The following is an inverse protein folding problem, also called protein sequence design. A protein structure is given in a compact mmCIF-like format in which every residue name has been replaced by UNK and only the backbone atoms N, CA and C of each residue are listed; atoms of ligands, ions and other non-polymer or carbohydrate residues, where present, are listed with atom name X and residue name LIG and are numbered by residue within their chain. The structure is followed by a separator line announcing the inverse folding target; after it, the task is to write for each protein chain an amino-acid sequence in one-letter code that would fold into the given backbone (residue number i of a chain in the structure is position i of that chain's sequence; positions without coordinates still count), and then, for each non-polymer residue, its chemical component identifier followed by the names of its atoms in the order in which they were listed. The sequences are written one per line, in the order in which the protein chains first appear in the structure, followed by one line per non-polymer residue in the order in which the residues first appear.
data_IF_728087994200
#
_entry.id   IF_728087994200
#
_cell.length_a   1.000
_cell.length_b   1.000
_cell.length_c   1.000
_cell.angle_alpha   90.00
_cell.angle_beta   90.00
_cell.angle_gamma   90.00
#
_symmetry.space_group_name_H-M   'P 1'
#
loop_
_entity.id
_entity.type
_entity.pdbx_description
1 polymer ?
#
# COMPACT_ATOMS: atom_id res chain seq x y z
N UNK A 1 62.17 9.74 -7.47
CA UNK A 1 60.97 10.51 -6.94
C UNK A 1 60.57 10.41 -7.44
N UNK A 2 59.84 9.88 -8.81
CA UNK A 2 58.49 9.58 -9.74
C UNK A 2 57.55 8.22 -8.43
N UNK A 3 58.03 7.46 -7.97
CA UNK A 3 57.46 6.11 -7.46
C UNK A 3 57.37 6.76 -5.79
N UNK A 4 58.28 7.66 -5.37
CA UNK A 4 58.28 8.22 -4.19
C UNK A 4 56.69 9.10 -3.85
N UNK A 5 56.65 9.56 -5.10
CA UNK A 5 55.06 10.49 -5.30
C UNK A 5 53.78 10.35 -5.54
N UNK A 6 53.98 9.07 -6.31
CA UNK A 6 52.73 8.04 -6.26
C UNK A 6 52.72 7.44 -5.01
N UNK A 7 53.36 6.76 -4.21
CA UNK A 7 53.32 6.48 -2.78
C UNK A 7 52.43 7.42 -1.60
N UNK A 8 53.13 8.67 -1.90
CA UNK A 8 52.45 9.32 -0.91
C UNK A 8 51.38 9.74 -0.79
N UNK A 9 51.01 9.68 -2.18
CA UNK A 9 49.64 10.41 -3.07
C UNK A 9 48.63 9.34 -3.03
N UNK A 10 48.93 8.42 -2.46
CA UNK A 10 48.01 7.20 -2.26
C UNK A 10 47.70 7.06 -0.96
N UNK A 11 48.82 7.41 -0.04
CA UNK A 11 48.76 7.12 1.00
C UNK A 11 47.66 8.79 1.78
N UNK A 12 47.94 9.06 0.99
CA UNK A 12 46.69 10.96 1.53
C UNK A 12 45.37 10.10 0.93
N UNK A 13 45.69 9.70 -0.01
CA UNK A 13 44.11 9.15 -0.95
C UNK A 13 43.36 8.02 0.47
N UNK A 14 44.40 7.43 0.93
CA UNK A 14 44.24 6.71 2.03
C UNK A 14 43.17 7.11 3.20
N UNK A 15 44.14 8.37 3.97
CA UNK A 15 43.76 9.19 5.09
C UNK A 15 42.90 9.95 5.15
N UNK A 16 42.27 10.46 4.05
CA UNK A 16 40.92 11.13 3.61
C UNK A 16 39.69 10.61 3.88
N UNK A 17 39.31 9.03 3.78
CA UNK A 17 38.67 8.20 4.10
C UNK A 17 38.11 8.01 6.00
N UNK A 18 38.76 8.82 6.40
CA UNK A 18 37.84 8.82 8.11
C UNK A 18 36.56 10.28 7.67
N UNK A 19 35.70 9.06 6.83
CA UNK A 19 34.51 9.98 7.14
C UNK A 19 34.22 9.75 8.44
N UNK A 20 33.56 10.91 9.36
CA UNK A 20 32.74 11.19 10.48
C UNK A 20 31.93 10.15 10.64
N UNK A 21 32.43 8.72 11.50
CA UNK A 21 31.73 7.92 11.79
C UNK A 21 30.62 8.93 12.62
N UNK A 22 29.77 9.46 12.60
CA UNK A 22 28.49 9.27 13.15
C UNK A 22 28.63 8.12 13.75
N UNK A 23 28.74 8.26 15.50
CA UNK A 23 28.62 6.99 15.77
C UNK A 23 26.98 6.75 16.40
N UNK A 24 26.70 5.37 15.72
CA UNK A 24 24.89 4.99 15.13
C UNK A 24 25.03 4.75 16.96
N UNK A 25 24.32 6.07 17.54
CA UNK A 25 23.46 6.03 18.95
C UNK A 25 22.32 5.39 19.12
N UNK A 26 21.85 3.74 18.72
CA UNK A 26 20.65 3.74 19.31
C UNK A 26 20.51 3.14 20.38
N UNK A 27 19.73 3.81 20.61
CA UNK A 27 19.72 3.67 22.45
C UNK A 27 18.73 2.50 22.54
N UNK A 28 19.16 1.96 23.64
CA UNK A 28 18.09 0.65 23.73
C UNK A 28 17.22 0.74 25.08
N UNK A 29 16.07 -0.08 25.29
CA UNK A 29 15.26 -0.15 25.87
C UNK A 29 15.40 0.29 27.25
N UNK A 30 16.52 -0.10 27.32
CA UNK A 30 17.25 0.56 29.16
C UNK A 30 17.60 1.71 29.03
N UNK A 31 17.77 3.00 28.39
CA UNK A 31 18.46 3.89 28.21
C UNK A 31 17.02 4.87 28.52
N UNK A 32 15.59 4.58 28.22
CA UNK A 32 14.60 5.28 28.33
C UNK A 32 14.01 5.87 29.69
N UNK A 33 13.75 6.61 30.06
CA UNK A 33 13.36 7.23 31.36
C UNK A 33 11.76 7.27 31.31
N UNK A 34 10.92 6.15 31.37
CA UNK A 34 9.45 6.89 32.38
C UNK A 34 9.26 7.49 33.57
N UNK A 35 8.08 8.36 33.16
CA UNK A 35 7.91 9.41 34.10
C UNK A 35 6.52 9.13 34.67
N UNK A 36 6.29 8.20 35.78
CA UNK A 36 5.26 7.90 36.12
C UNK A 36 3.89 8.86 36.13
N UNK A 37 4.26 10.73 36.82
CA UNK A 37 3.28 11.59 37.06
C UNK A 37 2.92 11.98 35.69
N UNK A 38 3.93 12.31 34.98
CA UNK A 38 3.19 12.68 33.34
C UNK A 38 2.67 11.77 32.32
N UNK A 39 2.86 10.33 33.05
CA UNK A 39 2.79 9.08 32.07
C UNK A 39 3.55 9.27 30.65
N UNK A 40 4.53 9.75 30.53
CA UNK A 40 5.17 9.93 29.69
C UNK A 40 7.35 9.58 29.49
N UNK A 41 7.31 9.54 28.36
CA UNK A 41 9.04 9.30 28.32
C UNK A 41 9.58 10.53 29.05
N UNK A 42 10.57 10.89 29.28
CA UNK A 42 11.71 12.21 29.42
C UNK A 42 12.25 12.47 27.97
N UNK A 43 12.10 13.78 27.20
CA UNK A 43 12.24 13.76 25.98
C UNK A 43 14.05 14.31 26.54
N UNK A 44 14.84 14.35 24.89
CA UNK A 44 16.03 14.54 25.65
C UNK A 44 15.96 16.47 24.85
N UNK A 45 16.68 17.15 25.40
CA UNK A 45 16.97 18.58 25.89
C UNK A 45 17.31 18.59 24.49
N UNK A 46 16.86 19.97 23.69
CA UNK A 46 16.87 20.64 22.50
C UNK A 46 16.96 19.35 21.25
N UNK A 47 15.95 18.33 21.36
CA UNK A 47 15.11 17.17 20.87
C UNK A 47 14.90 17.96 19.22
N UNK A 48 15.18 17.40 18.43
CA UNK A 48 14.66 17.70 17.02
C UNK A 48 14.36 16.24 16.21
N UNK A 49 13.43 16.12 15.77
CA UNK A 49 12.21 14.61 15.13
C UNK A 49 12.17 15.20 13.67
N UNK A 50 12.37 13.89 13.24
CA UNK A 50 11.71 13.78 11.76
C UNK A 50 10.69 12.33 11.56
N UNK A 51 9.83 13.25 10.89
CA UNK A 51 8.75 12.42 10.74
C UNK A 51 8.71 12.28 8.66
N UNK A 52 8.55 10.73 7.97
CA UNK A 52 8.46 10.51 6.91
C UNK A 52 7.22 10.06 6.55
N UNK A 53 6.57 10.64 5.63
CA UNK A 53 5.02 10.20 5.03
C UNK A 53 4.72 10.54 4.13
N UNK A 54 3.99 9.90 3.18
CA UNK A 54 3.52 10.43 2.01
C UNK A 54 2.31 11.31 2.13
N UNK A 55 1.91 11.75 3.22
CA UNK A 55 0.66 12.34 3.28
C UNK A 55 0.87 13.69 4.04
N UNK A 56 0.99 15.04 2.85
CA UNK A 56 1.09 16.34 3.46
C UNK A 56 0.12 16.86 4.41
N UNK A 57 -1.46 16.60 4.18
CA UNK A 57 -2.73 16.96 5.30
C UNK A 57 -2.61 16.22 6.41
N UNK A 58 -1.92 14.81 6.27
CA UNK A 58 -2.42 14.13 7.54
C UNK A 58 -0.32 14.62 8.19
N UNK A 59 0.51 14.66 7.71
CA UNK A 59 1.59 15.89 8.16
C UNK A 59 1.35 16.75 8.70
N UNK A 60 0.67 17.70 7.98
CA UNK A 60 0.21 19.41 8.88
C UNK A 60 -0.84 18.68 10.03
N UNK A 61 -1.50 18.20 10.25
CA UNK A 61 -2.40 17.83 11.59
C UNK A 61 -1.77 17.05 12.71
N UNK A 62 -0.94 16.32 11.94
CA UNK A 62 0.58 15.53 13.56
C UNK A 62 1.27 16.87 13.78
N UNK A 63 1.89 17.71 13.17
CA UNK A 63 2.82 18.50 13.21
C UNK A 63 1.77 19.50 14.52
N UNK A 64 0.94 20.16 13.57
CA UNK A 64 -0.20 20.75 14.88
C UNK A 64 -0.56 20.55 16.02
N UNK A 65 -1.00 19.18 15.79
CA UNK A 65 -1.01 18.14 17.34
C UNK A 65 0.45 18.03 18.28
N UNK A 66 1.29 17.45 17.20
CA UNK A 66 2.52 17.68 18.04
C UNK A 66 3.16 19.21 18.67
N UNK A 67 3.05 20.27 18.17
CA UNK A 67 3.44 21.68 18.53
C UNK A 67 2.69 21.84 19.87
N UNK A 68 1.07 21.80 19.64
CA UNK A 68 0.42 21.88 20.87
C UNK A 68 0.81 21.36 21.77
N UNK A 69 1.02 20.10 22.35
CA UNK A 69 1.39 19.04 22.93
C UNK A 69 3.04 19.22 23.87
N UNK A 70 3.89 19.21 22.77
CA UNK A 70 4.88 19.24 22.93
C UNK A 70 6.12 20.30 22.20
N UNK A 71 5.61 21.55 22.68
CA UNK A 71 6.01 23.49 21.74
C UNK A 71 7.81 23.34 21.75
N UNK A 72 8.40 22.61 22.85
CA UNK A 72 9.63 22.84 23.25
C UNK A 72 10.58 21.40 22.29
N UNK A 73 9.67 20.78 21.46
CA UNK A 73 10.08 19.44 20.68
C UNK A 73 10.07 20.23 19.27
N UNK A 74 10.82 20.38 17.99
CA UNK A 74 10.49 20.40 17.14
C UNK A 74 10.48 19.18 16.45
N UNK A 75 9.16 19.20 15.39
CA UNK A 75 9.13 17.98 14.23
C UNK A 75 8.87 18.25 12.97
N UNK A 76 9.96 18.31 12.61
CA UNK A 76 10.67 18.64 11.25
C UNK A 76 9.42 16.94 10.03
N UNK A 77 9.57 17.37 8.65
CA UNK A 77 8.27 16.88 7.97
C UNK A 77 9.30 16.56 6.53
N UNK A 78 9.30 15.37 5.88
CA UNK A 78 9.53 14.80 4.67
C UNK A 78 8.83 14.49 4.23
N UNK A 79 8.18 14.95 2.67
CA UNK A 79 7.63 13.78 2.01
C UNK A 79 8.16 13.21 1.38
N UNK A 80 7.59 11.16 2.08
CA UNK A 80 8.04 10.42 1.82
C UNK A 80 7.84 9.33 1.06
N UNK A 81 7.12 8.65 0.05
CA UNK A 81 6.61 7.59 -0.31
C UNK A 81 6.83 6.46 0.49
N UNK A 82 5.73 6.26 1.11
CA UNK A 82 5.37 4.71 1.99
C UNK A 82 6.39 3.56 1.65
N UNK A 83 6.40 2.90 0.57
CA UNK A 83 6.86 2.20 -0.25
C UNK A 83 8.45 2.35 -0.50
N UNK A 84 8.97 3.42 -0.26
CA UNK A 84 10.30 4.03 -0.60
C UNK A 84 11.05 4.20 0.86
N UNK A 85 10.11 4.46 1.82
CA UNK A 85 10.63 4.96 3.43
C UNK A 85 11.84 3.50 4.36
N UNK A 86 11.26 2.29 4.28
CA UNK A 86 12.25 1.49 4.83
C UNK A 86 13.71 0.85 3.61
N UNK A 87 13.79 1.26 2.25
CA UNK A 87 15.17 1.52 1.46
C UNK A 87 15.62 2.92 2.05
N UNK A 88 14.72 3.91 1.45
CA UNK A 88 15.42 4.73 1.92
C UNK A 88 16.43 5.00 3.72
N UNK A 89 15.27 4.70 4.28
CA UNK A 89 16.24 4.52 6.29
C UNK A 89 17.36 3.50 5.98
N UNK A 90 17.25 2.21 5.17
CA UNK A 90 18.66 1.76 4.88
C UNK A 90 19.88 2.44 4.33
N UNK A 91 19.53 3.73 3.42
CA UNK A 91 20.44 4.46 2.51
C UNK A 91 21.39 5.38 3.90
N UNK A 92 20.04 6.30 4.50
CA UNK A 92 20.18 7.10 5.33
C UNK A 92 20.41 7.67 6.87
N UNK A 93 20.01 6.16 7.08
CA UNK A 93 19.82 5.83 8.63
C UNK A 93 21.55 5.79 9.20
N UNK A 94 22.10 4.94 8.38
CA UNK A 94 23.68 4.48 8.89
C UNK A 94 24.12 5.79 8.71
N UNK A 95 24.21 6.73 8.20
CA UNK A 95 24.42 8.65 8.10
C UNK A 95 24.16 9.18 8.89
N UNK A 96 23.29 8.56 9.83
CA UNK A 96 22.32 9.73 10.78
C UNK A 96 21.56 10.83 10.39
N UNK A 97 20.66 10.79 8.61
CA UNK A 97 20.09 11.16 7.94
C UNK A 97 18.86 10.41 7.51
N UNK A 98 18.24 9.20 8.47
CA UNK A 98 16.97 8.81 8.40
C UNK A 98 16.05 9.99 9.65
N UNK A 99 14.75 9.58 8.92
CA UNK A 99 13.52 9.85 10.10
C UNK A 99 13.96 9.35 11.20
N UNK A 100 13.43 9.87 12.55
CA UNK A 100 12.84 9.11 13.57
C UNK A 100 11.48 8.41 13.85
N UNK A 101 10.84 8.70 13.16
CA UNK A 101 9.03 8.25 12.08
C UNK A 101 9.07 8.05 11.20
N UNK A 102 9.33 6.84 10.35
CA UNK A 102 8.76 6.70 9.11
C UNK A 102 7.43 5.88 8.73
N UNK A 103 7.03 6.22 7.83
CA UNK A 103 5.95 4.67 7.40
C UNK A 103 6.53 3.70 6.69
N UNK A 104 5.88 2.49 6.32
CA UNK A 104 6.42 1.47 5.36
C UNK A 104 5.18 0.33 5.12
N UNK A 105 4.41 0.03 4.36
CA UNK A 105 3.86 -1.36 4.11
C UNK A 105 4.33 -2.37 4.91
N UNK A 106 3.48 -2.98 5.22
CA UNK A 106 3.99 -4.31 6.35
C UNK A 106 4.56 -5.41 5.96
N UNK A 107 4.62 -5.70 4.52
CA UNK A 107 4.97 -6.59 4.02
C UNK A 107 6.94 -6.02 3.77
N UNK A 108 6.82 -5.04 4.25
CA UNK A 108 8.47 -4.40 4.55
C UNK A 108 8.56 -4.49 5.99
N UNK A 109 7.80 -5.10 6.42
CA UNK A 109 8.87 -5.17 8.48
C UNK A 109 9.63 -6.03 8.75
N UNK A 110 9.64 -7.23 7.69
CA UNK A 110 10.88 -8.23 8.16
C UNK A 110 11.93 -7.55 7.48
N UNK A 111 11.79 -7.35 6.57
CA UNK A 111 13.35 -6.88 5.85
C UNK A 111 13.61 -5.82 6.43
N UNK A 112 12.77 -4.99 7.03
CA UNK A 112 13.35 -3.67 7.82
C UNK A 112 13.98 -4.05 9.17
N UNK A 113 13.26 -4.86 9.34
CA UNK A 113 13.78 -5.58 11.01
C UNK A 113 15.22 -6.33 11.02
N UNK A 114 15.38 -7.24 9.53
CA UNK A 114 16.53 -7.79 9.44
C UNK A 114 17.39 -7.09 8.79
N UNK A 115 17.34 -5.86 8.87
CA UNK A 115 18.16 -4.92 8.48
C UNK A 115 18.85 -4.17 9.48
N UNK A 116 17.91 -4.10 11.00
CA UNK A 116 18.53 -3.37 11.85
C UNK A 116 17.78 -1.66 11.70
N UNK A 117 16.69 -1.86 10.94
CA UNK A 117 16.20 0.17 11.16
C UNK A 117 15.80 0.12 12.05
N UNK A 118 14.45 -0.86 12.57
CA UNK A 118 13.28 -0.78 13.58
C UNK A 118 13.91 -1.05 14.76
N UNK A 119 12.70 0.32 15.25
CA UNK A 119 13.34 0.16 16.79
C UNK A 119 12.37 -1.06 17.64
N UNK A 120 13.13 -1.80 18.92
CA UNK A 120 12.31 -2.02 19.30
C UNK A 120 11.19 -1.88 20.20
N UNK A 121 10.37 -2.03 20.63
CA UNK A 121 9.51 -1.05 21.28
C UNK A 121 9.31 -1.73 22.78
N UNK A 122 9.24 -0.76 24.11
CA UNK A 122 9.34 -1.01 24.92
C UNK A 122 8.14 -2.07 25.68
N UNK A 123 8.03 -2.87 26.55
CA UNK A 123 6.93 -4.10 26.63
C UNK A 123 5.63 -3.02 27.16
N UNK A 124 5.21 -1.90 27.85
CA UNK A 124 4.99 -0.55 27.62
C UNK A 124 4.15 -0.35 26.59
N UNK A 125 4.78 -0.25 25.68
CA UNK A 125 4.10 0.38 24.68
C UNK A 125 3.70 -1.31 23.61
N UNK A 126 3.95 -2.16 23.44
CA UNK A 126 3.31 -2.86 23.00
C UNK A 126 2.06 -3.38 23.79
N UNK A 127 2.19 -3.57 24.89
CA UNK A 127 0.93 -4.04 25.93
C UNK A 127 0.30 -2.89 25.05
N UNK A 128 0.36 -1.35 25.65
CA UNK A 128 -0.97 -0.40 25.14
C UNK A 128 -1.17 -1.09 23.25
N UNK A 129 -0.82 -1.02 22.76
CA UNK A 129 -1.08 -1.39 21.25
C UNK A 129 -1.64 -2.71 21.33
N UNK A 130 -1.12 -3.59 21.68
CA UNK A 130 -2.17 -4.89 21.54
C UNK A 130 -3.56 -4.99 22.43
N UNK A 131 -3.70 -3.92 23.60
CA UNK A 131 -5.27 -3.53 24.37
C UNK A 131 -5.56 -2.74 23.85
N UNK A 132 -5.16 -2.02 22.45
CA UNK A 132 -5.88 -0.65 21.72
C UNK A 132 -6.32 -1.12 20.48
N UNK A 133 -5.54 -2.18 19.75
CA UNK A 133 -5.35 -2.46 18.21
C UNK A 133 -5.78 -4.36 17.93
N UNK A 134 -6.63 -4.03 16.96
CA UNK A 134 -6.86 -5.57 16.43
C UNK A 134 -5.67 -6.58 16.31
N UNK A 135 -5.35 -7.80 17.08
CA UNK A 135 -4.88 -8.92 16.49
C UNK A 135 -4.34 -9.01 15.67
N UNK A 136 -4.86 -8.81 14.19
CA UNK A 136 -4.84 -8.88 12.83
C UNK A 136 -4.06 -8.27 12.67
N UNK A 137 -4.36 -6.95 12.97
CA UNK A 137 -3.14 -5.53 12.75
C UNK A 137 -1.94 -5.27 12.73
N UNK A 138 -1.77 -6.23 14.34
CA UNK A 138 -0.39 -5.58 15.58
C UNK A 138 0.34 -6.93 15.56
N UNK A 139 -0.25 -8.06 14.93
CA UNK A 139 0.55 -9.46 14.66
C UNK A 139 1.81 -9.05 13.31
N UNK A 140 1.52 -8.87 12.29
CA UNK A 140 2.62 -8.03 11.42
C UNK A 140 3.43 -7.58 11.98
N UNK A 141 3.90 -6.69 12.80
CA UNK A 141 4.56 -6.02 13.47
C UNK A 141 5.59 -6.65 15.12
N UNK A 142 5.03 -7.81 15.25
CA UNK A 142 6.19 -8.15 16.09
C UNK A 142 6.94 -9.82 15.49
N UNK A 143 7.51 -10.20 16.53
CA UNK A 143 8.67 -11.18 15.85
C UNK A 143 9.27 -11.75 17.44
N UNK A 144 9.11 -12.75 17.81
CA UNK A 144 10.06 -13.84 19.04
C UNK A 144 9.15 -12.87 20.01
N UNK A 145 7.90 -12.92 20.23
CA UNK A 145 6.82 -12.17 21.15
C UNK A 145 7.53 -10.40 20.84
N UNK A 146 8.55 -9.34 20.31
CA UNK A 146 8.90 -8.22 20.36
C UNK A 146 8.06 -7.49 19.19
N UNK A 147 7.94 -6.35 19.42
CA UNK A 147 7.13 -5.27 18.64
C UNK A 147 8.03 -4.70 18.45
N UNK A 148 8.34 -4.57 16.70
CA UNK A 148 9.15 -3.53 15.89
C UNK A 148 8.52 -2.58 15.07
N UNK A 149 7.29 -2.54 15.41
CA UNK A 149 6.54 -1.10 14.20
C UNK A 149 4.96 -1.06 14.88
N UNK A 150 4.72 0.36 14.64
CA UNK A 150 3.09 0.35 15.11
C UNK A 150 2.35 0.35 14.31
N UNK A 151 1.04 -0.60 13.81
CA UNK A 151 -0.17 -0.15 12.49
C UNK A 151 -0.94 0.78 13.17
N UNK A 152 -0.69 1.39 11.38
CA UNK A 152 -1.11 3.06 11.24
C UNK A 152 -2.27 2.69 10.44
N UNK A 153 -3.17 1.45 10.18
CA UNK A 153 -3.98 1.26 9.16
C UNK A 153 -4.22 -0.02 8.89
N UNK A 154 -5.24 -0.55 8.38
CA UNK A 154 -5.47 -1.59 7.77
C UNK A 154 -6.43 -1.55 6.35
N UNK A 155 -5.03 -1.79 5.62
CA UNK A 155 -5.74 -1.69 3.91
C UNK A 155 -6.70 -3.16 3.85
N UNK A 156 -7.78 -2.98 2.63
CA UNK A 156 -8.37 -4.37 2.25
C UNK A 156 -8.88 -3.19 0.82
N UNK A 157 -8.71 -4.81 -0.36
CA UNK A 157 -9.15 -3.93 -1.71
C UNK A 157 -10.76 -3.93 -1.71
N UNK A 158 -11.59 -3.13 -2.33
CA UNK A 158 -12.97 -2.81 -2.30
C UNK A 158 -12.94 -2.57 -3.58
N UNK A 159 -14.46 -2.87 -4.11
CA UNK A 159 -14.86 -2.52 -5.44
C UNK A 159 -15.66 -1.24 -5.61
N UNK A 160 -15.17 -0.47 -6.47
CA UNK A 160 -15.34 1.02 -6.04
C UNK A 160 -16.04 1.18 -7.53
N UNK A 161 -17.71 1.84 -7.19
CA UNK A 161 -18.50 2.23 -8.60
C UNK A 161 -18.63 3.75 -8.45
N UNK A 162 -18.93 3.84 -9.60
CA UNK A 162 -19.83 5.26 -9.47
C UNK A 162 -21.26 5.33 -9.57
N UNK A 163 -21.66 5.69 -8.63
CA UNK A 163 -23.46 5.74 -8.25
C UNK A 163 -24.20 6.12 -9.47
N UNK A 164 -24.04 7.83 -10.21
CA UNK A 164 -24.16 8.23 -10.83
C UNK A 164 -24.13 7.70 -12.27
N UNK A 165 -23.13 6.89 -12.53
CA UNK A 165 -23.08 5.89 -13.64
C UNK A 165 -24.14 4.68 -13.92
N UNK A 166 -24.14 4.22 -12.54
CA UNK A 166 -25.01 2.71 -12.41
C UNK A 166 -26.26 3.29 -12.77
N UNK A 167 -26.91 4.43 -11.96
CA UNK A 167 -28.39 4.85 -12.17
C UNK A 167 -28.55 4.93 -13.12
N UNK A 168 -27.25 5.74 -14.02
CA UNK A 168 -28.07 6.06 -15.43
C UNK A 168 -27.85 4.71 -16.28
N UNK A 169 -27.68 3.75 -15.97
CA UNK A 169 -27.43 2.53 -17.07
C UNK A 169 -28.77 1.33 -16.80
N UNK A 170 -28.80 0.49 -18.31
CA UNK A 170 -29.92 -0.25 -17.68
C UNK A 170 -29.65 -1.66 -16.94
N UNK A 171 -30.80 -2.12 -16.08
CA UNK A 171 -30.53 -2.81 -14.98
C UNK A 171 -29.73 -4.39 -16.59
N UNK A 172 -28.88 -5.12 -15.64
CA UNK A 172 -28.24 -5.89 -16.38
C UNK A 172 -29.23 -7.56 -16.40
N UNK A 173 -29.01 -8.64 -17.03
CA UNK A 173 -29.73 -9.71 -17.09
C UNK A 173 -29.06 -10.21 -16.20
N UNK A 174 -29.63 -11.00 -15.11
CA UNK A 174 -28.75 -12.33 -13.97
C UNK A 174 -29.70 -13.09 -13.43
N UNK A 175 -29.37 -14.25 -13.40
CA UNK A 175 -30.19 -15.12 -12.92
C UNK A 175 -30.76 -14.78 -11.30
N UNK A 176 -30.48 -14.10 -10.64
CA UNK A 176 -31.25 -13.57 -9.64
C UNK A 176 -32.73 -12.94 -10.00
N UNK A 177 -33.86 -13.06 -8.71
CA UNK A 177 -34.97 -12.53 -8.83
C UNK A 177 -34.86 -11.09 -9.46
N UNK A 178 -35.12 -10.44 -10.12
CA UNK A 178 -34.92 -8.61 -9.72
C UNK A 178 -35.89 -7.95 -9.91
N UNK A 179 -36.16 -7.06 -9.10
CA UNK A 179 -37.19 -5.73 -9.02
C UNK A 179 -36.63 -4.59 -9.26
N UNK A 180 -34.86 -4.47 -10.01
CA UNK A 180 -34.42 -3.36 -10.36
C UNK A 180 -34.54 -3.13 -11.72
N UNK A 181 -35.09 -1.57 -11.37
CA UNK A 181 -35.08 -0.96 -12.94
C UNK A 181 -33.69 -0.23 -13.90
N UNK A 182 -32.52 -0.16 -12.89
CA UNK A 182 -31.13 0.09 -13.62
C UNK A 182 -30.39 -0.55 -12.87
N UNK A 183 -28.79 -0.48 -13.20
CA UNK A 183 -27.76 -1.15 -12.12
C UNK A 183 -27.47 -0.81 -10.63
N UNK A 184 -27.88 0.50 -10.44
CA UNK A 184 -27.47 0.90 -9.09
C UNK A 184 -28.36 0.00 -7.94
N UNK A 185 -29.58 0.07 -8.22
CA UNK A 185 -30.74 -1.11 -7.41
C UNK A 185 -30.24 -2.27 -8.05
N UNK A 186 -30.19 -3.26 -8.72
CA UNK A 186 -29.40 -3.84 -8.95
C UNK A 186 -28.17 -4.62 -7.29
N UNK A 187 -27.44 -3.79 -7.92
CA UNK A 187 -26.09 -3.96 -7.13
C UNK A 187 -26.38 -3.27 -4.96
N UNK A 188 -27.59 -2.16 -5.19
CA UNK A 188 -27.81 -2.01 -3.97
C UNK A 188 -28.43 -2.86 -3.11
N UNK A 189 -29.32 -3.53 -4.04
CA UNK A 189 -30.63 -4.61 -3.39
C UNK A 189 -29.85 -6.01 -3.49
N UNK A 190 -28.29 -6.40 -3.76
CA UNK A 190 -27.70 -7.28 -3.82
C UNK A 190 -28.59 -8.03 -4.51
N UNK A 191 -29.13 -7.91 -5.76
CA UNK A 191 -30.14 -8.43 -6.93
C UNK A 191 -29.15 -8.96 -8.38
N UNK A 192 -27.90 -8.81 -7.96
CA UNK A 192 -27.14 -9.22 -8.89
C UNK A 192 -25.59 -9.63 -8.85
N UNK A 193 -25.16 -10.92 -9.57
CA UNK A 193 -24.02 -11.36 -9.23
C UNK A 193 -22.58 -10.19 -9.68
N UNK A 194 -21.24 -10.58 -8.72
CA UNK A 194 -20.32 -9.66 -9.33
C UNK A 194 -19.96 -10.15 -10.32
N UNK A 195 -19.77 -11.58 -10.72
CA UNK A 195 -19.38 -12.31 -12.71
C UNK A 195 -20.28 -11.36 -13.38
N UNK A 196 -21.55 -11.42 -13.28
CA UNK A 196 -22.52 -11.02 -14.18
C UNK A 196 -22.73 -9.20 -14.60
N UNK A 197 -22.49 -8.55 -13.49
CA UNK A 197 -22.09 -7.25 -13.12
C UNK A 197 -20.51 -6.97 -14.01
N UNK A 198 -19.96 -7.46 -13.86
CA UNK A 198 -18.48 -7.79 -14.69
C UNK A 198 -18.52 -8.12 -15.88
N UNK A 199 -19.10 -8.93 -16.19
CA UNK A 199 -19.32 -9.24 -17.75
C UNK A 199 -20.42 -8.63 -18.52
N UNK A 200 -21.52 -8.08 -17.87
CA UNK A 200 -22.34 -6.84 -18.61
C UNK A 200 -21.70 -5.75 -18.54
N UNK A 201 -20.77 -4.89 -17.66
CA UNK A 201 -19.88 -3.96 -17.70
C UNK A 201 -18.89 -3.81 -18.88
N UNK A 202 -18.63 -5.47 -19.13
CA UNK A 202 -17.28 -4.92 -20.00
C UNK A 202 -18.25 -5.52 -21.48
N UNK A 203 -19.03 -6.25 -21.52
CA UNK A 203 -19.88 -5.82 -22.89
C UNK A 203 -20.08 -4.63 -23.82
N UNK A 204 -20.15 -3.68 -23.13
CA UNK A 204 -20.33 -2.34 -23.10
C UNK A 204 -19.01 -1.42 -23.36
N UNK A 205 -18.07 -2.25 -23.70
CA UNK A 205 -16.53 -1.57 -23.50
C UNK A 205 -16.56 -0.25 -23.03
N UNK A 206 -15.50 0.60 -24.00
CA UNK A 206 -15.42 1.96 -23.54
C UNK A 206 -16.32 2.51 -23.64
N UNK A 207 -16.89 2.57 -24.80
CA UNK A 207 -17.89 3.16 -25.66
C UNK A 207 -19.21 3.67 -25.06
N UNK A 208 -19.81 2.66 -23.99
CA UNK A 208 -21.23 2.95 -23.60
C UNK A 208 -22.70 2.34 -24.28
N UNK A 209 -21.55 1.87 -26.02
CA UNK A 209 -22.69 2.33 -27.41
C UNK A 209 -23.22 0.75 -27.37
N UNK A 210 -23.21 0.27 -26.42
CA UNK A 210 -24.28 -1.19 -26.35
C UNK A 210 -25.77 -1.00 -25.36
N UNK A 211 -25.20 0.14 -24.62
CA UNK A 211 -26.34 0.49 -23.29
C UNK A 211 -27.54 1.55 -23.95
N UNK A 212 -27.07 2.28 -25.17
CA UNK A 212 -28.21 2.97 -25.75
C UNK A 212 -28.34 4.28 -25.24
N UNK A 213 -27.51 4.52 -24.27
CA UNK A 213 -28.19 5.74 -23.35
C UNK A 213 -26.83 6.52 -23.42
N UNK A 214 -27.27 7.95 -23.08
CA UNK A 214 -26.49 9.10 -23.11
C UNK A 214 -25.79 9.30 -21.51
N UNK A 215 -24.74 9.07 -21.32
CA UNK A 215 -24.31 8.92 -19.88
C UNK A 215 -24.45 10.58 -19.30
N UNK A 216 -24.31 10.95 -18.17
CA UNK A 216 -24.93 12.35 -17.74
C UNK A 216 -23.26 12.49 -17.60
N UNK A 217 -22.49 13.80 -17.69
CA UNK A 217 -21.38 14.51 -16.77
C UNK A 217 -19.91 13.54 -17.34
N UNK A 218 -20.16 13.50 -18.86
CA UNK A 218 -19.14 12.87 -20.14
C UNK A 218 -18.16 14.50 -19.97
N UNK A 219 -18.30 15.35 -19.36
CA UNK A 219 -17.47 16.96 -18.95
C UNK A 219 -16.84 17.36 -18.02
N UNK A 220 -17.56 16.75 -16.87
CA UNK A 220 -17.75 16.70 -15.62
C UNK A 220 -16.16 16.49 -15.31
N UNK A 221 -14.93 17.29 -14.69
CA UNK A 221 -14.16 16.30 -13.70
C UNK A 221 -14.15 16.34 -12.47
N UNK A 222 -13.29 15.67 -11.68
CA UNK A 222 -12.86 16.14 -10.60
C UNK A 222 -11.40 16.75 -10.59
N UNK A 223 -10.95 17.54 -9.25
CA UNK A 223 -10.04 18.33 -9.24
C UNK A 223 -8.92 18.63 -10.32
N UNK A 224 -8.54 19.23 -10.79
CA UNK A 224 -7.17 19.55 -11.64
C UNK A 224 -6.37 20.19 -10.35
N UNK A 225 -4.94 19.39 -10.42
CA UNK A 225 -4.03 19.83 -9.30
C UNK A 225 -3.76 20.63 -10.13
N UNK A 226 -3.01 21.76 -9.34
CA UNK A 226 -1.98 22.57 -10.28
C UNK A 226 -0.76 21.76 -11.00
N UNK A 227 -0.95 22.48 -12.31
CA UNK A 227 0.33 22.23 -13.07
C UNK A 227 0.54 20.58 -13.71
N UNK A 228 -0.66 20.32 -13.47
CA UNK A 228 -0.80 18.84 -14.19
C UNK A 228 -1.44 18.64 -16.00
N UNK A 229 -0.29 18.55 -17.01
CA UNK A 229 -1.41 17.79 -18.27
C UNK A 229 -2.16 16.83 -18.00
N UNK A 230 -3.30 16.62 -18.45
CA UNK A 230 -3.88 15.49 -17.88
C UNK A 230 -3.31 14.63 -19.17
N UNK A 231 -2.99 13.28 -19.06
CA UNK A 231 -2.93 11.71 -19.87
C UNK A 231 -3.64 12.01 -21.30
N UNK A 232 -4.07 11.97 -22.48
CA UNK A 232 -5.44 11.84 -23.23
C UNK A 232 -5.86 10.15 -22.92
N UNK A 233 -4.78 9.32 -22.08
CA UNK A 233 -5.22 7.83 -21.90
C UNK A 233 -5.90 7.28 -20.60
N UNK A 234 -6.16 8.59 -19.69
CA UNK A 234 -7.57 7.94 -18.55
C UNK A 234 -8.24 8.98 -18.68
N UNK A 235 -9.30 7.63 -19.38
CA UNK A 235 -10.63 7.72 -19.93
C UNK A 235 -11.46 8.43 -18.54
N UNK A 236 -11.97 9.17 -18.54
CA UNK A 236 -12.52 10.17 -17.34
C UNK A 236 -13.97 9.70 -16.94
N UNK A 237 -14.25 8.26 -16.88
CA UNK A 237 -15.81 7.93 -17.29
C UNK A 237 -15.55 6.38 -16.44
N UNK A 238 -14.85 6.11 -15.72
CA UNK A 238 -14.47 4.80 -15.10
C UNK A 238 -15.74 4.21 -14.16
N UNK A 239 -16.86 3.49 -14.98
CA UNK A 239 -18.03 2.78 -14.34
C UNK A 239 -17.66 1.69 -12.93
N UNK A 240 -16.54 0.52 -13.41
CA UNK A 240 -15.39 0.02 -12.31
C UNK A 240 -14.11 -0.11 -12.74
N UNK A 241 -13.70 0.90 -11.46
CA UNK A 241 -12.07 0.43 -11.61
C UNK A 241 -11.55 -0.57 -10.79
N UNK A 242 -10.48 -1.58 -11.36
CA UNK A 242 -9.97 -2.57 -10.98
C UNK A 242 -8.53 -2.81 -11.14
N UNK A 243 -7.61 -2.93 -10.38
CA UNK A 243 -6.21 -2.88 -10.59
C UNK A 243 -5.98 -4.84 -10.86
N UNK A 244 -5.99 -5.26 -12.16
CA UNK A 244 -5.99 -6.17 -12.77
C UNK A 244 -4.39 -7.31 -12.85
N UNK A 245 -3.47 -6.47 -12.70
CA UNK A 245 -1.87 -6.83 -12.85
C UNK A 245 -1.50 -7.32 -11.39
N UNK A 246 -2.04 -7.54 -10.46
CA UNK A 246 -0.83 -7.79 -9.12
C UNK A 246 -2.44 -9.26 -8.60
N UNK A 247 -2.17 -10.42 -8.53
CA UNK A 247 -2.79 -11.15 -7.72
C UNK A 247 -3.09 -10.77 -6.22
N UNK A 248 -2.57 -10.19 -5.59
CA UNK A 248 -3.03 -9.14 -4.14
C UNK A 248 -4.37 -8.73 -4.61
N UNK A 249 -4.80 -7.79 -5.98
CA UNK A 249 -5.82 -7.25 -6.31
C UNK A 249 -6.81 -7.92 -7.19
N UNK A 250 -6.27 -9.93 -7.57
CA UNK A 250 -7.12 -10.44 -7.99
C UNK A 250 -7.78 -11.68 -7.15
N UNK A 251 -6.96 -11.08 -5.55
CA UNK A 251 -7.50 -12.82 -4.33
C UNK A 251 -8.99 -13.12 -4.60
N UNK A 252 -10.15 -12.18 -5.18
CA UNK A 252 -11.40 -12.43 -4.96
C UNK A 252 -11.94 -13.25 -6.10
N UNK A 253 -10.95 -13.17 -7.43
CA UNK A 253 -11.38 -13.74 -8.35
C UNK A 253 -10.80 -15.65 -8.03
N UNK A 254 -9.29 -15.56 -7.85
CA UNK A 254 -8.99 -16.62 -7.82
C UNK A 254 -8.86 -17.55 -6.43
N UNK A 255 -9.89 -17.19 -5.77
CA UNK A 255 -10.61 -17.69 -4.54
C UNK A 255 -11.95 -18.09 -4.74
N UNK A 256 -12.87 -17.66 -5.37
CA UNK A 256 -14.03 -17.80 -6.20
C UNK A 256 -14.38 -19.70 -6.09
N UNK A 257 -13.65 -20.44 -6.35
CA UNK A 257 -14.18 -21.91 -5.98
C UNK A 257 -13.47 -22.63 -5.28
N UNK A 258 -12.95 -21.73 -4.22
CA UNK A 258 -12.65 -22.41 -2.69
C UNK A 258 -11.26 -22.38 -2.64
N UNK A 259 -10.44 -22.30 -3.76
CA UNK A 259 -8.88 -21.84 -3.58
C UNK A 259 -8.47 -20.73 -2.48
N UNK A 260 -7.00 -21.26 -1.48
CA UNK A 260 -7.16 -20.36 -0.56
C UNK A 260 -5.56 -20.35 -0.63
N UNK A 261 -5.28 -19.02 -1.04
CA UNK A 261 -3.88 -18.97 -1.11
C UNK A 261 -2.85 -18.82 0.05
N UNK A 262 -1.68 -19.74 0.25
CA UNK A 262 -1.28 -20.07 1.29
C UNK A 262 -1.87 -21.61 1.79
N UNK A 263 -2.43 -22.36 1.49
CA UNK A 263 -2.98 -23.66 2.42
C UNK A 263 -4.21 -23.33 3.17
N UNK A 264 -4.85 -23.82 3.77
CA UNK A 264 -6.39 -23.79 4.31
C UNK A 264 -6.72 -23.30 5.80
N UNK A 265 -5.53 -22.33 6.01
CA UNK A 265 -5.43 -21.03 6.96
C UNK A 265 -4.97 -20.16 6.31
N UNK A 266 -4.24 -20.07 4.92
CA UNK A 266 -3.86 -18.97 4.23
C UNK A 266 -2.59 -18.81 4.90
N UNK A 267 -1.94 -19.51 5.45
CA UNK A 267 -0.52 -19.40 6.32
C UNK A 267 0.94 -20.11 6.22
N UNK A 268 0.75 -21.21 4.97
CA UNK A 268 1.91 -21.66 4.50
C UNK A 268 2.37 -21.21 3.09
N UNK A 269 3.43 -20.32 3.09
CA UNK A 269 4.12 -19.72 2.49
C UNK A 269 4.55 -20.98 0.87
N UNK A 270 4.74 -21.68 1.36
CA UNK A 270 5.05 -23.16 0.41
C UNK A 270 3.85 -23.43 -0.65
N UNK A 271 2.30 -23.28 0.12
CA UNK A 271 1.41 -23.86 -0.49
C UNK A 271 0.45 -22.34 -1.28
N UNK A 272 1.60 -21.75 -2.17
CA UNK A 272 1.03 -20.90 -3.08
C UNK A 272 -0.09 -21.85 -4.34
N UNK A 273 0.39 -22.63 -4.81
CA UNK A 273 -0.67 -23.65 -5.62
C UNK A 273 -1.58 -23.02 -6.32
N UNK A 274 -1.01 -22.54 -7.36
CA UNK A 274 -2.04 -21.38 -8.11
C UNK A 274 -2.09 -21.99 -9.42
N UNK A 275 -1.92 -23.28 -9.87
CA UNK A 275 -2.06 -24.21 -10.60
C UNK A 275 -3.06 -25.55 -10.16
N UNK A 276 -3.98 -25.04 -9.66
CA UNK A 276 -4.67 -25.67 -8.74
C UNK A 276 -6.57 -25.35 -9.41
N UNK A 277 -6.86 -26.30 -9.98
CA UNK A 277 -8.04 -26.56 -10.71
C UNK A 277 -9.44 -25.55 -10.80
N UNK A 278 -8.68 -25.17 -8.83
CA UNK A 278 -10.11 -23.97 -8.72
C UNK A 278 -9.77 -22.56 -9.26
N UNK A 279 -8.85 -22.38 -8.99
CA UNK A 279 -7.66 -21.12 -9.31
C UNK A 279 -8.09 -20.94 -11.35
N UNK A 280 -7.77 -22.10 -12.18
CA UNK A 280 -8.31 -22.09 -13.34
C UNK A 280 -9.50 -22.42 -13.64
N UNK A 281 -10.70 -22.55 -12.70
CA UNK A 281 -12.14 -22.68 -12.38
C UNK A 281 -12.61 -21.32 -12.75
N UNK A 282 -12.01 -20.76 -11.67
CA UNK A 282 -11.99 -19.20 -11.09
C UNK A 282 -11.99 -18.31 -11.84
N UNK A 283 -10.94 -18.48 -12.64
CA UNK A 283 -10.71 -17.54 -13.83
C UNK A 283 -11.28 -17.55 -14.85
N UNK A 284 -11.60 -18.84 -15.52
CA UNK A 284 -12.57 -18.97 -16.68
C UNK A 284 -13.86 -18.56 -16.41
N UNK A 285 -14.65 -18.13 -14.97
CA UNK A 285 -15.87 -17.53 -15.19
C UNK A 285 -15.63 -16.44 -15.09
N UNK A 286 -15.03 -15.54 -14.99
CA UNK A 286 -14.61 -14.15 -15.21
C UNK A 286 -14.13 -13.28 -16.03
N UNK A 287 -13.73 -14.57 -17.17
CA UNK A 287 -13.07 -14.23 -18.93
C UNK A 287 -14.68 -13.90 -19.32
N UNK A 288 -15.10 -12.98 -19.43
CA UNK A 288 -15.67 -12.44 -20.71
C UNK A 288 -14.77 -11.29 -21.86
N UNK A 289 -14.97 -11.03 -22.83
CA UNK A 289 -13.96 -10.36 -23.49
C UNK A 289 -13.22 -8.92 -23.38
N UNK A 290 -12.57 -9.08 -22.29
CA UNK A 290 -11.98 -7.94 -21.61
C UNK A 290 -10.82 -6.93 -22.35
N UNK A 291 -11.49 -6.15 -22.93
CA UNK A 291 -10.67 -4.85 -24.36
C UNK A 291 -9.37 -4.17 -23.43
N UNK A 292 -8.50 -4.99 -23.31
CA UNK A 292 -6.81 -4.43 -22.83
C UNK A 292 -6.24 -4.44 -24.16
N UNK A 293 -5.38 -2.80 -24.13
CA UNK A 293 -4.43 -2.98 -25.15
C UNK A 293 -3.51 -4.07 -25.08
N UNK A 294 -3.05 -4.90 -26.08
CA UNK A 294 -2.47 -5.61 -25.94
C UNK A 294 -0.91 -5.88 -26.15
N UNK A 295 -0.10 -4.83 -26.03
CA UNK A 295 0.88 -4.59 -26.49
C UNK A 295 2.42 -4.06 -25.58
N UNK A 296 1.50 -3.97 -24.60
CA UNK A 296 2.59 -3.01 -23.18
C UNK A 296 3.21 -3.44 -21.71
N UNK A 297 2.05 -4.51 -20.98
CA UNK A 297 2.01 -4.77 -19.51
C UNK A 297 3.39 -5.73 -19.67
N UNK A 298 3.59 -5.56 -18.09
CA UNK A 298 4.60 -6.52 -17.73
C UNK A 298 4.42 -7.30 -16.49
N UNK A 299 3.16 -7.21 -15.92
CA UNK A 299 2.64 -8.24 -15.30
C UNK A 299 1.52 -9.04 -16.27
N UNK A 300 0.76 -8.84 -17.35
CA UNK A 300 -0.05 -9.13 -18.15
C UNK A 300 -0.03 -8.67 -19.33
N UNK A 301 0.87 -8.65 -20.54
CA UNK A 301 0.67 -8.26 -22.22
C UNK A 301 -0.30 -8.58 -22.54
N UNK A 302 -1.49 -7.93 -22.63
CA UNK A 302 -2.28 -8.97 -24.26
C UNK A 302 -3.21 -10.18 -23.16
N UNK A 303 -4.11 -10.66 -23.61
CA UNK A 303 -4.92 -11.58 -23.41
C UNK A 303 -3.98 -13.08 -23.28
N UNK A 304 -3.95 -12.90 -21.88
CA UNK A 304 -3.92 -14.31 -21.63
C UNK A 304 -4.46 -15.38 -21.61
N UNK A 305 -4.21 -16.73 -22.46
CA UNK A 305 -4.94 -17.85 -22.92
C UNK A 305 -4.76 -18.69 -21.37
N UNK A 306 -5.42 -19.25 -20.64
CA UNK A 306 -5.24 -20.34 -19.82
C UNK A 306 -3.71 -21.15 -20.15
N UNK A 307 -3.57 -21.81 -21.29
CA UNK A 307 -2.43 -22.14 -21.87
C UNK A 307 -1.23 -21.33 -21.41
N UNK A 308 -1.00 -19.88 -21.38
CA UNK A 308 0.00 -19.15 -20.83
C UNK A 308 0.25 -19.38 -18.99
N UNK A 309 -0.54 -19.80 -18.61
CA UNK A 309 -0.30 -19.22 -16.93
C UNK A 309 0.63 -20.80 -16.31
N UNK A 310 0.65 -21.71 -17.49
CA UNK A 310 1.84 -23.00 -16.89
C UNK A 310 0.72 -23.57 -16.32
#
# INVERSE_FOLDING_TARGET
MRKLFCIIMVLTLMMSLVGCKKVVTAKFEDDLKWDEKSQSYAMEKDAKLMLWTDNDEFAEQVIKLWNEKYPDVTLEYENVDSNDGAKKMKLDGPAGLGADVFYMPHNSVVDARESGILYKFPERVKQWVMNNIQESAYEVTMYEDDMYAIPSSIENIALVYNKQLLKALPALPTTIETSASNLLEQVENEEIYIEELLEGVASWGNNYSGAGIEVPFKQDRFYKGDGEEISDSEDIHTILAWQLYDAYHNYPFLTRDGYRVFGSDNNNPDMFDIDKPEVRSSIEAVTGDWYGNKDESKLFPGLATLEDMG
#
